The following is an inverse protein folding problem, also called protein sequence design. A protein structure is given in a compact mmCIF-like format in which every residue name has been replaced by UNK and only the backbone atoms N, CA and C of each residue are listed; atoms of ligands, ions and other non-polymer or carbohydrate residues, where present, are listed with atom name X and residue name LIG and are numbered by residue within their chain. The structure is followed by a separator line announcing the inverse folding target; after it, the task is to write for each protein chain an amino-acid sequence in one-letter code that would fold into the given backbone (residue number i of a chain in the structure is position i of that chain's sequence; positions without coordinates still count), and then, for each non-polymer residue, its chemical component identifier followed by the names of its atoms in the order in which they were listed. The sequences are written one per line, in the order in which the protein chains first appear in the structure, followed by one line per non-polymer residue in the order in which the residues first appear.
data_IF_894382989048
#
_entry.id   IF_894382989048
#
_cell.length_a   1.000
_cell.length_b   1.000
_cell.length_c   1.000
_cell.angle_alpha   90.00
_cell.angle_beta   90.00
_cell.angle_gamma   90.00
#
_symmetry.space_group_name_H-M   'P 1'
#
loop_
_entity.id
_entity.type
_entity.pdbx_description
1 polymer ?
#
# COMPACT_ATOMS: atom_id res chain seq x y z
N UNK A 1 -24.64 12.69 14.21
CA UNK A 1 -23.01 12.81 14.19
C UNK A 1 -22.78 14.04 14.29
N UNK A 2 -21.44 14.82 15.22
CA UNK A 2 -20.78 15.85 15.24
C UNK A 2 -20.34 15.97 14.15
N UNK A 3 -20.03 17.58 13.95
CA UNK A 3 -19.54 17.71 12.88
C UNK A 3 -18.02 17.52 12.68
N UNK A 4 -17.88 16.36 12.11
CA UNK A 4 -16.30 16.26 11.88
C UNK A 4 -15.90 17.06 10.90
N UNK A 5 -14.97 18.29 10.87
CA UNK A 5 -14.14 18.40 10.76
C UNK A 5 -13.62 18.29 8.84
N UNK A 6 -14.04 17.83 8.05
CA UNK A 6 -13.86 17.22 6.66
C UNK A 6 -12.11 17.52 6.96
N UNK A 7 -11.26 18.72 6.41
CA UNK A 7 -10.05 19.56 6.23
C UNK A 7 -9.41 18.32 7.69
N UNK A 8 -9.36 18.91 8.41
CA UNK A 8 -8.85 18.11 10.03
C UNK A 8 -8.80 16.13 9.79
N UNK A 9 -9.47 15.57 9.51
CA UNK A 9 -10.32 14.12 9.20
C UNK A 9 -9.21 13.88 8.31
N UNK A 10 -8.81 14.38 7.05
CA UNK A 10 -8.32 14.14 5.77
C UNK A 10 -6.55 14.57 6.30
N UNK A 11 -6.63 15.61 7.04
CA UNK A 11 -5.22 15.83 7.60
C UNK A 11 -4.81 14.62 8.67
N UNK A 12 -5.71 13.86 9.35
CA UNK A 12 -5.41 12.78 9.83
C UNK A 12 -5.06 11.30 9.18
N UNK A 13 -5.53 11.31 7.77
CA UNK A 13 -5.78 10.45 6.98
C UNK A 13 -4.68 10.02 6.57
N UNK A 14 -3.85 11.45 6.11
CA UNK A 14 -2.75 11.63 5.59
C UNK A 14 -1.41 11.34 6.54
N UNK A 15 -1.88 10.97 8.39
CA UNK A 15 -0.52 10.69 8.84
C UNK A 15 -1.20 9.38 9.30
N UNK A 16 -2.02 9.02 9.61
CA UNK A 16 -1.86 7.42 10.43
C UNK A 16 -2.27 6.65 9.19
N UNK A 17 -2.70 6.45 7.74
CA UNK A 17 -2.49 5.89 7.16
C UNK A 17 -1.00 5.27 6.98
N UNK A 18 -0.26 6.26 6.05
CA UNK A 18 1.24 5.84 6.03
C UNK A 18 2.11 4.93 7.37
N UNK A 19 1.03 5.37 8.71
CA UNK A 19 1.90 4.74 9.89
C UNK A 19 1.17 3.15 9.77
N UNK A 20 0.10 2.86 9.65
CA UNK A 20 -0.41 1.73 9.88
C UNK A 20 0.35 1.22 8.09
N UNK A 21 0.20 1.47 7.00
CA UNK A 21 0.93 0.55 6.19
C UNK A 21 1.91 0.27 6.61
N UNK A 22 3.32 1.13 6.24
CA UNK A 22 4.35 1.16 7.15
C UNK A 22 4.83 0.03 7.94
N UNK A 23 4.16 0.00 9.05
CA UNK A 23 4.38 -0.58 10.57
C UNK A 23 4.01 -1.81 9.87
N UNK A 24 2.14 -2.31 9.15
CA UNK A 24 2.44 -3.37 8.87
C UNK A 24 2.89 -4.07 7.77
N UNK A 25 3.76 -3.46 7.13
CA UNK A 25 4.96 -4.09 5.96
C UNK A 25 5.84 -4.46 6.19
N UNK A 26 6.45 -3.93 7.67
CA UNK A 26 7.85 -3.92 8.23
C UNK A 26 6.95 -5.22 9.48
N UNK A 27 5.95 -5.89 9.74
CA UNK A 27 6.09 -7.01 10.99
C UNK A 27 5.83 -7.90 10.07
N UNK A 28 4.69 -7.25 8.51
CA UNK A 28 5.13 -8.88 7.43
C UNK A 28 6.06 -10.27 8.17
N UNK A 29 5.66 -11.46 7.58
CA UNK A 29 6.63 -12.20 7.35
C UNK A 29 7.88 -12.18 5.71
N UNK A 30 9.13 -11.99 6.30
CA UNK A 30 9.83 -10.92 5.38
C UNK A 30 10.29 -9.56 5.36
N UNK A 31 9.23 -9.22 6.05
CA UNK A 31 9.41 -7.92 6.39
C UNK A 31 11.07 -7.32 6.62
N UNK A 32 10.90 -5.89 7.01
CA UNK A 32 12.03 -5.15 7.02
C UNK A 32 13.01 -5.58 8.66
N UNK A 33 11.60 -6.12 9.33
CA UNK A 33 11.69 -5.81 10.84
C UNK A 33 12.20 -7.61 11.13
N UNK A 34 12.35 -8.23 10.35
CA UNK A 34 12.82 -9.58 10.15
C UNK A 34 11.14 -10.90 10.88
N UNK A 35 10.88 -9.88 11.18
CA UNK A 35 9.34 -11.13 12.23
C UNK A 35 9.06 -12.13 11.61
N UNK A 36 9.15 -13.32 11.88
CA UNK A 36 9.00 -14.36 11.11
C UNK A 36 10.12 -14.63 9.87
N UNK A 37 10.78 -14.13 10.14
CA UNK A 37 12.11 -14.39 9.20
C UNK A 37 12.65 -13.33 7.75
N UNK A 38 13.50 -14.16 7.24
CA UNK A 38 14.04 -13.26 5.93
C UNK A 38 14.46 -14.13 4.80
N UNK A 39 14.07 -14.31 3.69
CA UNK A 39 14.36 -15.41 3.24
C UNK A 39 14.47 -14.10 1.42
N UNK A 40 15.76 -14.61 0.44
CA UNK A 40 15.49 -13.39 -0.56
C UNK A 40 14.02 -13.40 -1.25
N UNK A 41 13.56 -12.24 -1.55
CA UNK A 41 12.41 -12.30 -1.87
C UNK A 41 12.00 -12.47 -3.95
N UNK A 42 13.11 -12.85 -4.49
CA UNK A 42 13.54 -13.44 -5.68
C UNK A 42 13.30 -14.88 -5.84
N UNK A 43 13.63 -15.83 -4.51
CA UNK A 43 13.16 -17.01 -4.89
C UNK A 43 12.05 -17.00 -3.98
N UNK A 44 11.14 -17.10 -5.20
CA UNK A 44 9.52 -17.44 -4.87
C UNK A 44 9.11 -18.59 -4.15
N UNK A 45 9.45 -19.95 -3.84
CA UNK A 45 9.73 -21.38 -3.53
C UNK A 45 9.83 -21.09 -1.46
N UNK A 46 10.91 -20.19 -1.76
CA UNK A 46 11.06 -19.47 -0.26
C UNK A 46 10.04 -18.70 0.63
N UNK A 47 9.93 -17.78 -0.15
CA UNK A 47 8.61 -16.73 0.09
C UNK A 47 7.55 -17.26 0.49
N UNK A 48 7.03 -18.11 -0.25
CA UNK A 48 5.72 -19.22 -0.24
C UNK A 48 6.38 -19.55 1.31
N UNK A 49 7.35 -20.88 1.08
CA UNK A 49 7.10 -21.50 2.29
C UNK A 49 7.15 -20.17 3.83
N UNK A 50 7.85 -19.09 4.00
CA UNK A 50 7.76 -18.24 5.01
C UNK A 50 6.27 -17.83 5.27
N UNK A 51 5.36 -17.55 4.04
CA UNK A 51 4.21 -16.61 4.22
C UNK A 51 3.25 -17.81 4.71
N UNK A 52 3.36 -19.56 4.61
CA UNK A 52 2.64 -20.33 4.93
C UNK A 52 3.17 -20.17 6.61
N UNK A 53 4.23 -20.72 6.75
CA UNK A 53 5.09 -20.91 7.84
C UNK A 53 4.54 -19.85 9.03
N UNK A 54 4.30 -19.03 8.57
CA UNK A 54 3.85 -17.64 9.39
C UNK A 54 2.19 -17.12 9.30
N UNK A 55 1.41 -17.67 8.54
CA UNK A 55 0.22 -17.83 7.69
C UNK A 55 -0.43 -16.60 8.69
N UNK A 56 -0.48 -16.70 9.81
CA UNK A 56 -1.24 -15.85 10.80
C UNK A 56 -1.27 -14.22 10.83
N UNK A 57 0.44 -13.99 11.04
CA UNK A 57 1.02 -12.94 10.61
C UNK A 57 0.85 -12.29 9.44
N UNK A 58 1.00 -13.37 7.96
CA UNK A 58 0.97 -12.36 7.03
C UNK A 58 -0.42 -11.99 6.78
N UNK A 59 -1.72 -12.72 7.04
CA UNK A 59 -2.63 -12.35 6.93
C UNK A 59 -3.20 -11.21 7.72
N UNK A 60 -2.75 -11.10 8.84
CA UNK A 60 -3.57 -10.09 9.47
C UNK A 60 -2.62 -8.53 9.01
N UNK A 61 -1.01 -8.75 8.64
CA UNK A 61 -0.09 -8.17 8.55
C UNK A 61 -0.87 -7.42 6.78
N UNK A 62 -1.30 -8.08 5.58
CA UNK A 62 -1.81 -7.97 4.59
C UNK A 62 -3.25 -7.14 4.62
N UNK A 63 -4.28 -7.33 5.20
CA UNK A 63 -5.31 -6.81 6.13
C UNK A 63 -4.95 -5.07 6.26
N UNK A 64 -4.32 -5.22 6.99
CA UNK A 64 -3.76 -3.83 7.47
C UNK A 64 -2.96 -2.98 6.76
N UNK A 65 -1.82 -3.55 5.72
CA UNK A 65 -1.85 -2.91 4.84
C UNK A 65 -2.69 -2.04 3.85
N UNK A 66 -3.62 -2.69 3.70
CA UNK A 66 -4.61 -2.30 3.05
C UNK A 66 -5.17 -1.20 3.77
N UNK A 67 -5.97 -1.36 4.97
CA UNK A 67 -6.41 -0.48 5.65
C UNK A 67 -5.79 0.72 5.55
N UNK A 68 -4.25 0.79 6.07
CA UNK A 68 -3.40 2.01 5.86
C UNK A 68 -3.57 2.69 4.62
N UNK A 69 -3.31 1.70 3.26
CA UNK A 69 -3.43 2.42 2.14
C UNK A 69 -4.61 2.94 1.68
N UNK A 70 -5.84 2.29 2.05
CA UNK A 70 -6.90 3.12 1.60
C UNK A 70 -7.22 4.19 2.33
N UNK A 71 -6.53 4.38 3.88
CA UNK A 71 -6.67 5.43 4.30
C UNK A 71 -5.96 6.62 3.96
N UNK A 72 -4.70 6.42 3.41
CA UNK A 72 -3.78 7.26 2.41
C UNK A 72 -4.43 8.22 1.51
N UNK A 73 -5.05 7.13 0.41
CA UNK A 73 -5.47 7.24 -0.93
C UNK A 73 -6.87 8.28 -0.36
N UNK A 74 -7.89 8.05 1.02
CA UNK A 74 -8.18 9.13 0.89
C UNK A 74 -8.11 10.60 1.02
N UNK A 75 -6.91 10.69 2.27
CA UNK A 75 -6.19 11.86 2.31
C UNK A 75 -5.85 12.75 1.50
N UNK A 76 -5.35 11.68 0.11
CA UNK A 76 -4.67 12.32 -0.54
C UNK A 76 -5.40 13.41 -1.90
N UNK A 77 -6.75 12.22 -2.18
CA UNK A 77 -7.92 13.05 -2.57
C UNK A 77 -8.15 14.14 -2.29
N UNK A 78 -8.47 14.58 -1.07
CA UNK A 78 -8.91 15.49 -0.58
C UNK A 78 -8.00 16.67 -0.17
N UNK A 79 -6.56 16.48 -0.08
CA UNK A 79 -5.46 16.99 -0.69
C UNK A 79 -5.22 17.71 -2.15
N UNK A 80 -5.87 16.50 -2.77
CA UNK A 80 -5.49 17.54 -4.14
C UNK A 80 -6.89 18.24 -4.55
N UNK A 81 -7.82 17.99 -3.73
CA UNK A 81 -8.94 18.63 -4.16
C UNK A 81 -9.28 20.33 -3.40
N UNK A 82 -8.54 20.03 -2.43
CA UNK A 82 -8.07 21.52 -1.36
C UNK A 82 -7.37 22.66 -2.33
N UNK A 83 -6.72 22.00 -3.42
CA UNK A 83 -6.49 22.99 -4.74
C UNK A 83 -6.94 23.42 -5.68
N UNK A 84 -8.77 23.01 -5.42
CA UNK A 84 -9.09 23.44 -6.85
C UNK A 84 -9.70 25.14 -7.24
N UNK A 85 -9.27 25.52 -8.35
CA UNK A 85 -9.24 26.81 -8.35
C UNK A 85 -7.48 27.36 -8.76
N UNK A 86 -6.52 26.89 -8.07
CA UNK A 86 -5.40 27.09 -8.23
C UNK A 86 -4.91 25.99 -9.60
N UNK A 87 -3.53 26.40 -10.13
CA UNK A 87 -2.64 26.08 -11.48
C UNK A 87 -2.62 24.60 -10.43
N UNK A 88 -1.92 24.33 -9.43
CA UNK A 88 -1.24 23.02 -9.11
C UNK A 88 -2.43 22.15 -8.77
N UNK A 89 -4.03 22.73 -8.89
CA UNK A 89 -4.71 21.61 -8.63
C UNK A 89 -4.57 20.51 -10.08
N UNK A 90 -3.98 21.17 -11.31
CA UNK A 90 -4.29 20.37 -12.41
C UNK A 90 -2.95 19.36 -12.25
N UNK A 91 -1.85 19.57 -11.77
CA UNK A 91 -1.02 18.76 -11.64
C UNK A 91 -1.16 17.87 -10.62
N UNK A 92 -1.61 17.71 -9.23
CA UNK A 92 -2.06 17.15 -8.19
C UNK A 92 -3.50 16.26 -8.42
N UNK A 93 -4.36 16.55 -9.40
CA UNK A 93 -5.04 15.60 -10.42
C UNK A 93 -4.47 14.78 -11.09
N UNK A 94 -3.31 14.86 -12.07
CA UNK A 94 -3.12 13.98 -12.67
C UNK A 94 -1.91 13.30 -11.79
N UNK A 95 -1.36 13.54 -11.00
CA UNK A 95 -0.66 12.64 -9.83
C UNK A 95 -1.93 11.35 -9.11
N UNK A 96 -2.88 11.70 -8.94
CA UNK A 96 -3.90 10.58 -8.15
C UNK A 96 -4.40 10.02 -8.76
N UNK A 97 -4.86 9.40 -10.20
CA UNK A 97 -4.82 8.12 -10.96
C UNK A 97 -3.86 7.23 -11.00
N UNK A 98 -2.48 7.83 -10.61
CA UNK A 98 -1.00 6.92 -10.63
C UNK A 98 -0.98 6.60 -9.50
N UNK A 99 -0.92 7.15 -8.20
CA UNK A 99 -1.38 6.55 -6.52
C UNK A 99 -2.69 5.89 -6.86
N UNK A 100 -3.71 6.16 -7.17
CA UNK A 100 -4.38 5.09 -7.07
C UNK A 100 -4.27 3.44 -7.72
N UNK A 101 -3.61 3.34 -9.03
CA UNK A 101 -3.60 2.56 -9.51
C UNK A 101 -2.50 1.63 -8.79
N UNK A 102 -1.66 2.43 -8.06
CA UNK A 102 -0.30 1.67 -7.27
C UNK A 102 -1.41 1.24 -6.21
N UNK A 103 -1.94 2.05 -5.08
CA UNK A 103 -2.53 1.46 -3.88
C UNK A 103 -3.61 0.24 -4.40
N UNK A 104 -4.54 0.24 -5.55
CA UNK A 104 -5.24 -0.74 -6.09
C UNK A 104 -3.85 -2.56 -6.49
N UNK A 105 -3.17 -1.89 -6.89
CA UNK A 105 -1.63 -2.86 -7.45
C UNK A 105 -1.66 -3.83 -5.93
N UNK A 106 -0.90 -2.72 -4.27
CA UNK A 106 -0.62 -3.07 -3.40
C UNK A 106 -1.45 -4.17 -2.95
N UNK A 107 -3.17 -3.44 -2.54
CA UNK A 107 -4.38 -4.52 -2.36
C UNK A 107 -4.22 -5.95 -3.12
N UNK A 108 -4.13 -5.61 -4.45
CA UNK A 108 -4.12 -6.94 -5.45
C UNK A 108 -2.99 -8.03 -4.44
N UNK A 109 -2.13 -7.12 -4.36
CA UNK A 109 -0.78 -8.07 -3.87
C UNK A 109 -0.61 -8.45 -2.71
N UNK A 110 -1.27 -8.02 -1.83
CA UNK A 110 -1.69 -8.51 -0.35
C UNK A 110 -2.73 -9.47 -0.23
N UNK A 111 -3.85 -9.18 -1.06
CA UNK A 111 -5.11 -10.08 -1.49
C UNK A 111 -4.56 -11.42 -2.20
N UNK A 112 -3.25 -11.95 -2.83
CA UNK A 112 -2.57 -12.90 -3.18
C UNK A 112 -1.60 -12.97 -2.15
N UNK A 113 -0.78 -12.43 -1.41
CA UNK A 113 -0.15 -13.04 0.13
C UNK A 113 -1.14 -13.52 0.49
N UNK A 114 -2.30 -13.10 1.08
CA UNK A 114 -3.59 -13.88 2.03
C UNK A 114 -3.49 -15.22 1.75
N UNK A 115 -4.00 -15.13 0.13
CA UNK A 115 -3.92 -16.58 -0.75
C UNK A 115 -3.50 -17.46 -0.55
N UNK A 116 -1.24 -17.32 -0.69
CA UNK A 116 -0.94 -18.10 -0.33
C UNK A 116 -0.52 -18.29 1.15
N UNK A 117 -0.82 -17.50 2.04
CA UNK A 117 -0.49 -17.86 3.50
C UNK A 117 -1.41 -18.94 3.67
N UNK A 118 -3.10 -18.62 3.17
CA UNK A 118 -3.66 -19.74 3.92
C UNK A 118 -4.37 -20.86 2.85
N UNK A 119 -3.25 -21.39 2.17
CA UNK A 119 -3.02 -22.63 1.06
C UNK A 119 -3.54 -22.75 -0.08
N UNK A 120 -4.70 -21.31 -0.05
CA UNK A 120 -5.44 -21.60 -1.08
C UNK A 120 -5.32 -21.05 -2.71
N UNK A 121 -3.86 -20.71 -2.63
CA UNK A 121 -2.85 -20.41 -3.75
C UNK A 121 -1.50 -21.40 -3.38
N UNK A 122 -1.67 -22.28 -3.75
CA UNK A 122 -0.93 -23.81 -3.26
C UNK A 122 0.35 -23.55 -4.36
N UNK A 123 0.41 -23.05 -5.20
CA UNK A 123 1.80 -22.84 -6.32
C UNK A 123 2.91 -21.28 -6.18
N UNK A 124 4.05 -21.66 -6.89
CA UNK A 124 4.74 -20.09 -6.32
C UNK A 124 4.28 -19.01 -7.26
N UNK A 125 3.30 -19.42 -8.26
CA UNK A 125 3.11 -18.02 -8.86
C UNK A 125 2.41 -17.26 -8.30
N UNK A 126 1.87 -17.45 -6.89
CA UNK A 126 0.96 -16.24 -6.11
C UNK A 126 2.67 -15.26 -5.95
N UNK A 127 3.56 -15.69 -5.17
CA UNK A 127 4.42 -14.80 -4.96
C UNK A 127 5.56 -14.15 -6.09
N UNK A 128 5.51 -14.75 -7.26
CA UNK A 128 5.76 -14.41 -8.62
C UNK A 128 4.94 -13.11 -9.02
N UNK A 129 3.69 -13.10 -8.69
CA UNK A 129 2.56 -12.08 -8.85
C UNK A 129 2.75 -10.85 -8.30
N UNK A 130 2.87 -11.34 -6.88
CA UNK A 130 3.03 -10.06 -6.17
C UNK A 130 4.37 -9.45 -5.78
N UNK A 131 5.84 -9.98 -6.42
CA UNK A 131 6.82 -9.54 -6.91
C UNK A 131 6.73 -8.15 -7.84
N UNK A 132 6.10 -8.98 -8.79
CA UNK A 132 5.79 -8.48 -9.93
C UNK A 132 5.09 -6.94 -9.64
N UNK A 133 4.06 -7.22 -8.92
CA UNK A 133 2.99 -5.92 -8.96
C UNK A 133 3.81 -4.89 -8.22
N UNK A 134 4.78 -5.39 -7.35
CA UNK A 134 4.82 -4.15 -5.95
C UNK A 134 6.25 -3.37 -6.95
N UNK A 135 6.91 -4.17 -8.00
CA UNK A 135 7.93 -3.58 -8.75
C UNK A 135 6.84 -2.10 -9.80
N UNK A 136 5.98 -2.58 -10.60
CA UNK A 136 4.85 -1.47 -11.13
C UNK A 136 4.95 -0.48 -9.80
N UNK A 137 3.67 -1.10 -8.80
CA UNK A 137 3.18 0.01 -8.00
C UNK A 137 3.93 1.00 -7.29
N UNK A 138 5.46 0.48 -6.74
CA UNK A 138 6.49 1.50 -5.90
C UNK A 138 6.60 2.40 -7.27
N UNK A 139 6.85 2.16 -8.59
CA UNK A 139 7.41 3.30 -9.77
C UNK A 139 5.71 4.37 -9.72
N UNK A 140 4.70 3.55 -10.14
CA UNK A 140 3.47 4.53 -10.06
C UNK A 140 3.28 5.48 -8.82
N UNK A 141 3.62 4.69 -7.88
CA UNK A 141 3.33 5.68 -6.26
C UNK A 141 4.49 6.64 -6.12
N UNK A 142 5.39 6.66 -7.02
CA UNK A 142 6.56 7.35 -6.81
C UNK A 142 6.57 8.53 -8.22
N UNK A 143 6.10 8.10 -9.43
CA UNK A 143 5.48 8.87 -9.84
C UNK A 143 3.90 10.21 -9.74
N UNK A 144 3.36 9.28 -8.69
CA UNK A 144 2.24 9.65 -8.49
C UNK A 144 2.23 11.04 -7.64
N UNK A 145 2.81 10.48 -6.72
CA UNK A 145 3.98 11.23 -5.24
C UNK A 145 4.25 12.45 -5.71
N UNK A 146 5.18 12.80 -6.75
CA UNK A 146 5.87 13.63 -7.42
C UNK A 146 5.05 14.43 -8.14
N UNK A 147 3.63 14.11 -8.89
CA UNK A 147 3.27 15.30 -9.32
C UNK A 147 2.32 16.23 -8.34
N UNK A 148 1.34 15.35 -7.35
CA UNK A 148 1.00 15.62 -5.55
C UNK A 148 2.05 16.71 -5.13
N UNK A 149 3.15 16.46 -5.29
CA UNK A 149 4.15 17.63 -4.20
C UNK A 149 4.35 18.41 -5.10
N UNK A 150 4.79 18.34 -6.62
CA UNK A 150 5.12 19.61 -7.28
C UNK A 150 3.89 20.67 -6.57
N UNK A 151 2.66 20.12 -7.29
CA UNK A 151 1.45 21.07 -7.12
C UNK A 151 1.46 21.92 -6.14
N UNK A 152 2.36 21.93 -4.75
CA UNK A 152 2.13 22.04 -3.53
C UNK A 152 3.56 23.71 -3.52
N UNK A 153 4.30 23.53 -4.67
CA UNK A 153 4.96 24.67 -4.82
C UNK A 153 4.61 26.03 -5.72
#
# INVERSE_FOLDING_TARGET
MNNIDPKKFAGYTLIIGPIIALFSFFIQPGGVLAIGGTVDPTISSDVQKLLIEYSELAIISSITVVIGLVTLLSGLIYYSQSMEGSDGYAVSRTGIPFIFIAISGWCLASAIGIGVASGTIDQEIGPKFTFSINIISTILFGFGGFFVTWAAT
#
